data_IF_015739207915
#
_entry.id   IF_015739207915
#
_cell.length_a   1.000
_cell.length_b   1.000
_cell.length_c   1.000
_cell.angle_alpha   90.00
_cell.angle_beta   90.00
_cell.angle_gamma   90.00
#
_symmetry.space_group_name_H-M   'P 1'
#
loop_
_entity.id
_entity.type
_entity.pdbx_description
1 polymer ?
#
# COMPACT_ATOMS: atom_id res chain seq x y z
N UNK A 1 23.10 -16.45 2.22
CA UNK A 1 21.58 -16.25 2.00
C UNK A 1 20.88 -16.68 0.48
N UNK A 2 20.09 -17.24 0.30
CA UNK A 2 19.98 -17.64 -1.28
C UNK A 2 19.31 -16.56 -2.09
N UNK A 3 19.48 -16.23 -3.51
CA UNK A 3 18.94 -15.13 -4.52
C UNK A 3 17.43 -14.54 -4.07
N UNK A 4 16.69 -16.10 -3.81
CA UNK A 4 14.89 -15.45 -3.70
C UNK A 4 15.08 -14.81 -2.11
N UNK A 5 15.48 -15.55 -1.19
CA UNK A 5 15.69 -15.42 0.85
C UNK A 5 16.13 -13.62 0.38
N UNK A 6 16.92 -12.98 -0.16
CA UNK A 6 17.62 -11.70 -0.65
C UNK A 6 16.43 -10.90 -1.26
N UNK A 7 16.10 -11.16 -2.50
CA UNK A 7 14.52 -10.80 -3.19
C UNK A 7 13.43 -9.85 -2.37
N UNK A 8 13.50 -11.53 -1.29
CA UNK A 8 12.22 -11.47 -0.72
C UNK A 8 12.30 -10.41 0.63
N UNK A 9 13.26 -10.09 0.92
CA UNK A 9 13.76 -8.69 2.00
C UNK A 9 13.67 -7.73 1.44
N UNK A 10 14.40 -7.62 0.19
CA UNK A 10 14.03 -6.32 -0.67
C UNK A 10 12.84 -5.79 -0.88
N UNK A 11 12.04 -6.54 -1.27
CA UNK A 11 10.17 -6.63 -1.57
C UNK A 11 9.76 -6.25 -0.26
N UNK A 12 10.02 -6.91 1.06
CA UNK A 12 9.39 -6.41 2.38
C UNK A 12 9.70 -5.02 3.06
N UNK A 13 11.28 -4.84 2.54
CA UNK A 13 11.54 -3.31 2.93
C UNK A 13 10.91 -2.26 1.92
N UNK A 14 10.92 -2.67 0.65
CA UNK A 14 9.64 -1.80 -0.23
C UNK A 14 8.60 -1.76 0.08
N UNK A 15 8.01 -2.71 0.20
CA UNK A 15 6.36 -2.62 0.92
C UNK A 15 6.27 -1.78 2.15
N UNK A 16 7.13 -1.92 3.19
CA UNK A 16 6.90 -1.30 4.25
C UNK A 16 7.39 -0.25 4.53
N UNK A 17 8.61 0.46 3.38
CA UNK A 17 8.83 2.04 3.46
C UNK A 17 7.50 2.27 2.87
N UNK A 18 7.18 2.11 1.55
CA UNK A 18 5.73 2.77 1.05
C UNK A 18 4.78 3.13 1.77
N UNK A 19 4.26 1.61 2.55
CA UNK A 19 3.16 1.87 3.42
C UNK A 19 3.25 2.44 4.64
N UNK A 20 4.43 2.96 5.21
CA UNK A 20 5.09 3.41 6.51
C UNK A 20 4.59 5.03 5.72
N UNK A 21 5.57 5.55 4.48
CA UNK A 21 5.57 6.68 4.33
C UNK A 21 3.80 7.60 3.82
N UNK A 22 3.32 6.42 2.89
CA UNK A 22 1.59 6.93 3.02
C UNK A 22 1.30 6.77 4.47
N UNK A 23 1.36 5.80 5.30
CA UNK A 23 0.51 5.81 6.62
C UNK A 23 0.94 6.95 7.59
N UNK A 24 2.06 7.34 7.51
CA UNK A 24 2.61 8.67 8.11
C UNK A 24 1.90 9.90 7.00
N UNK A 25 2.00 10.35 6.22
CA UNK A 25 1.14 11.16 5.46
C UNK A 25 -0.10 11.59 5.60
N UNK A 26 -0.87 10.19 5.98
CA UNK A 26 -2.43 9.84 6.50
C UNK A 26 -2.42 10.34 7.65
N UNK A 27 -1.46 9.99 8.63
CA UNK A 27 -1.18 10.30 10.36
C UNK A 27 -1.31 12.09 9.99
N UNK A 28 -0.98 12.62 9.35
CA UNK A 28 -0.79 13.78 9.69
C UNK A 28 -1.84 14.84 8.74
N UNK A 29 -2.55 13.89 8.40
CA UNK A 29 -3.80 14.51 7.58
C UNK A 29 -3.90 15.58 6.74
N UNK A 30 -3.00 14.97 5.85
CA UNK A 30 -2.63 15.49 4.47
C UNK A 30 -3.52 16.09 3.29
N UNK A 31 -3.82 17.02 3.76
CA UNK A 31 -5.22 18.22 3.11
C UNK A 31 -5.51 17.44 1.25
N UNK A 32 -4.39 17.25 0.65
CA UNK A 32 -4.87 16.68 -1.06
C UNK A 32 -5.73 15.68 -0.43
N UNK A 33 -5.46 14.24 0.38
CA UNK A 33 -5.78 13.27 0.37
C UNK A 33 -7.27 13.52 1.48
N UNK A 34 -7.28 14.03 1.95
CA UNK A 34 -8.76 14.60 2.87
C UNK A 34 -9.91 15.52 1.59
N UNK A 35 -9.37 15.94 0.74
CA UNK A 35 -9.88 16.63 -0.45
C UNK A 35 -10.16 15.64 -1.62
N UNK A 36 -9.65 14.93 -1.98
CA UNK A 36 -9.72 13.45 -2.69
C UNK A 36 -10.87 12.41 -1.88
N UNK A 37 -10.78 12.41 -0.73
CA UNK A 37 -11.90 11.53 -0.09
C UNK A 37 -13.27 12.45 -0.18
N UNK A 38 -13.15 13.70 0.14
CA UNK A 38 -14.66 14.72 0.01
C UNK A 38 -15.08 14.44 -1.53
N UNK A 39 -14.31 14.93 -2.11
CA UNK A 39 -14.83 14.60 -3.84
C UNK A 39 -15.63 13.13 -4.28
N UNK A 40 -14.85 12.06 -3.54
CA UNK A 40 -15.57 10.98 -3.98
C UNK A 40 -16.88 10.33 -3.27
N UNK A 41 -16.76 10.59 -1.86
CA UNK A 41 -17.90 10.14 -1.25
C UNK A 41 -19.09 11.46 -0.40
N UNK A 42 -18.50 12.98 -0.94
CA UNK A 42 -19.22 13.76 -0.44
C UNK A 42 -19.84 14.25 0.71
N UNK A 43 -18.60 13.81 1.56
CA UNK A 43 -18.71 13.80 3.45
C UNK A 43 -18.13 15.09 3.59
N UNK A 44 -18.47 15.27 4.98
CA UNK A 44 -17.88 16.48 5.30
C UNK A 44 -16.34 16.43 5.97
N UNK A 45 -15.54 17.86 5.80
CA UNK A 45 -14.10 17.87 6.18
C UNK A 45 -13.61 16.93 7.27
N UNK A 46 -14.44 17.04 8.69
CA UNK A 46 -14.10 16.43 9.79
C UNK A 46 -14.18 15.16 9.71
N UNK A 47 -15.08 14.01 9.09
CA UNK A 47 -15.45 12.74 9.23
C UNK A 47 -14.51 12.22 7.90
N UNK A 48 -14.11 13.08 6.91
CA UNK A 48 -12.51 12.50 5.98
C UNK A 48 -11.50 12.48 6.33
N UNK A 49 -11.31 13.64 7.48
CA UNK A 49 -9.84 13.69 8.26
C UNK A 49 -9.93 12.08 8.99
N UNK A 50 -11.32 12.13 9.49
CA UNK A 50 -10.94 10.92 10.46
C UNK A 50 -10.76 9.40 9.82
N UNK A 51 -11.36 9.73 8.17
CA UNK A 51 -11.27 8.66 7.58
C UNK A 51 -9.85 8.18 7.05
N UNK A 52 -8.92 9.38 6.83
CA UNK A 52 -7.61 9.57 6.36
C UNK A 52 -7.03 8.89 7.26
N UNK A 53 -7.40 9.31 8.39
CA UNK A 53 -6.69 8.67 9.72
C UNK A 53 -6.76 7.12 10.09
N UNK A 54 -7.68 7.12 9.54
CA UNK A 54 -7.85 5.18 9.69
C UNK A 54 -7.35 4.84 8.61
N UNK A 55 -7.36 5.25 7.42
CA UNK A 55 -6.60 4.53 6.33
C UNK A 55 -4.80 4.60 6.75
N UNK A 56 -4.32 5.83 7.06
CA UNK A 56 -2.96 5.41 7.55
C UNK A 56 -2.59 4.51 8.78
N UNK A 57 -3.57 4.74 9.65
CA UNK A 57 -3.34 3.21 10.76
C UNK A 57 -2.92 2.30 9.91
N UNK A 58 -4.09 1.46 8.63
CA UNK A 58 -4.09 0.55 8.41
C UNK A 58 -2.77 0.43 7.50
N UNK A 59 -2.57 1.82 6.73
CA UNK A 59 -1.09 1.59 6.16
C UNK A 59 0.08 1.18 7.03
N UNK A 60 0.22 1.75 8.04
CA UNK A 60 1.20 1.40 9.26
C UNK A 60 0.71 -0.21 9.37
N UNK A 61 -0.43 -0.66 9.32
CA UNK A 61 -0.34 -2.38 9.77
C UNK A 61 0.19 -2.85 8.71
N UNK A 62 -0.20 -2.77 7.47
CA UNK A 62 0.25 -3.61 6.21
C UNK A 62 1.95 -3.18 6.56
N UNK A 63 2.33 -2.12 6.33
CA UNK A 63 3.81 -1.90 6.42
C UNK A 63 4.57 -3.20 7.29
N UNK A 64 4.15 -3.18 8.71
CA UNK A 64 4.27 -4.46 9.76
C UNK A 64 4.42 -5.73 9.13
N UNK A 65 2.65 -5.64 9.07
CA UNK A 65 3.01 -7.27 8.42
C UNK A 65 3.67 -7.15 7.40
N UNK A 66 4.19 -6.90 6.15
CA UNK A 66 5.08 -6.97 5.10
C UNK A 66 6.58 -7.22 5.53
N UNK A 67 6.74 -6.64 6.79
CA UNK A 67 8.28 -6.91 7.12
C UNK A 67 8.06 -7.42 8.46
N UNK A 68 7.31 -8.30 9.17
CA UNK A 68 7.69 -9.07 10.10
C UNK A 68 7.41 -10.79 9.57
N UNK A 69 5.80 -10.70 8.97
CA UNK A 69 5.26 -12.03 8.75
C UNK A 69 4.36 -11.38 7.41
N UNK A 70 5.15 -11.69 5.93
CA UNK A 70 4.36 -11.34 5.08
C UNK A 70 2.87 -11.88 4.28
N UNK A 71 1.75 -11.83 5.22
CA UNK A 71 1.07 -12.50 5.17
C UNK A 71 -0.02 -12.37 3.72
N UNK A 72 0.08 -13.51 2.68
CA UNK A 72 -0.82 -13.37 1.23
C UNK A 72 -1.66 -12.55 1.25
N UNK A 73 -2.64 -12.40 2.12
CA UNK A 73 -4.21 -11.92 1.81
C UNK A 73 -3.44 -10.72 2.41
N UNK A 74 -2.75 -9.87 2.89
CA UNK A 74 -2.31 -8.63 3.44
C UNK A 74 -1.61 -7.81 2.41
N UNK A 75 -0.76 -8.89 1.75
CA UNK A 75 0.08 -9.09 0.52
C UNK A 75 -0.76 -8.51 -0.53
N UNK A 76 -2.33 -8.92 -1.12
CA UNK A 76 -3.04 -9.10 -2.20
C UNK A 76 -3.85 -7.78 -1.68
N UNK A 77 -4.23 -7.27 -0.05
CA UNK A 77 -4.60 -6.40 -0.05
C UNK A 77 -4.12 -4.60 -0.15
N UNK A 78 -2.86 -4.89 -0.06
CA UNK A 78 -1.54 -4.08 -0.15
C UNK A 78 -1.25 -3.67 -2.24
N UNK A 79 -1.44 -4.42 -2.77
CA UNK A 79 -1.56 -4.52 -4.19
C UNK A 79 -3.04 -3.98 -4.68
N UNK A 80 -4.10 -4.33 -4.11
CA UNK A 80 -5.30 -4.02 -4.46
C UNK A 80 -4.90 -2.25 -3.93
N UNK A 81 -5.11 -1.61 -3.00
CA UNK A 81 -5.13 -0.35 -2.14
C UNK A 81 -3.89 0.43 -2.70
N UNK A 82 -2.84 0.07 -3.19
CA UNK A 82 -1.32 1.12 -3.76
C UNK A 82 -1.92 1.18 -5.29
N UNK A 83 -2.78 0.33 -6.22
CA UNK A 83 -3.62 0.62 -7.37
C UNK A 83 -4.50 1.53 -7.01
N UNK A 84 -5.62 1.19 -6.24
CA UNK A 84 -6.43 2.07 -6.28
C UNK A 84 -6.33 3.46 -5.90
N UNK A 85 -5.40 3.63 -4.96
CA UNK A 85 -4.61 4.71 -4.30
C UNK A 85 -3.98 5.72 -5.61
N UNK A 86 -2.93 4.70 -6.26
CA UNK A 86 -2.49 5.18 -7.81
C UNK A 86 -3.65 6.03 -8.60
N UNK A 87 -4.52 5.40 -8.86
CA UNK A 87 -5.22 5.36 -9.87
C UNK A 87 -6.26 6.59 -9.71
N UNK A 88 -6.57 6.89 -8.24
CA UNK A 88 -7.26 8.25 -7.62
C UNK A 88 -6.67 9.46 -8.16
N UNK A 89 -5.48 9.40 -8.66
CA UNK A 89 -4.56 10.59 -9.03
C UNK A 89 -5.36 11.06 -10.42
N UNK A 90 -5.22 10.53 -11.41
CA UNK A 90 -5.66 10.74 -12.80
C UNK A 90 -7.51 10.99 -12.42
N UNK A 91 -8.26 10.39 -11.72
CA UNK A 91 -10.01 10.37 -11.43
C UNK A 91 -9.86 11.72 -11.08
N UNK A 92 -9.10 12.53 -9.86
CA UNK A 92 -9.38 13.79 -9.18
C UNK A 92 -8.50 14.64 -10.21
N UNK A 93 -7.95 14.31 -11.40
CA UNK A 93 -7.95 15.66 -12.13
C UNK A 93 -5.92 16.01 -12.26
N UNK A 94 -5.34 15.09 -11.51
CA UNK A 94 -3.74 14.79 -11.66
C UNK A 94 -3.28 13.87 -13.06
N UNK A 95 -2.16 14.71 -13.18
CA UNK A 95 -1.52 14.22 -13.98
C UNK A 95 -1.47 12.55 -14.79
N UNK A 96 -1.90 11.68 -15.59
CA UNK A 96 -1.46 10.43 -15.47
C UNK A 96 -0.31 9.73 -15.73
N UNK A 97 0.69 10.52 -15.86
CA UNK A 97 2.22 10.60 -15.21
C UNK A 97 2.45 10.23 -13.66
N UNK A 98 1.14 10.92 -13.00
CA UNK A 98 1.70 10.30 -11.59
C UNK A 98 0.94 8.94 -11.25
N UNK A 99 0.20 8.35 -11.47
CA UNK A 99 -0.36 7.06 -11.83
C UNK A 99 0.73 6.03 -11.95
N UNK A 100 1.42 6.10 -13.49
CA UNK A 100 2.51 5.40 -14.02
C UNK A 100 3.82 5.65 -13.02
N UNK A 101 3.98 6.88 -12.67
CA UNK A 101 5.52 6.59 -11.94
C UNK A 101 4.99 5.74 -10.46
N UNK A 102 4.14 5.42 -10.12
CA UNK A 102 3.52 4.73 -8.51
C UNK A 102 3.41 3.36 -9.12
N UNK A 103 3.10 2.91 -10.38
CA UNK A 103 3.64 1.22 -10.58
C UNK A 103 4.28 0.38 -8.86
N UNK A 104 5.43 0.69 -8.82
CA UNK A 104 6.30 0.31 -7.34
C UNK A 104 5.06 -0.23 -6.45
N UNK A 105 4.12 0.82 -6.01
CA UNK A 105 3.26 0.73 -5.18
C UNK A 105 2.35 -0.44 -4.90
N UNK A 106 2.40 -0.99 -6.18
CA UNK A 106 1.45 -2.52 -5.91
C UNK A 106 2.09 -3.08 -6.50
N UNK A 107 3.24 -3.35 -7.61
CA UNK A 107 3.70 -4.34 -8.28
C UNK A 107 4.76 -4.82 -7.20
N UNK A 108 5.08 -4.11 -6.12
CA UNK A 108 6.36 -4.87 -5.11
C UNK A 108 5.40 -5.48 -4.02
N UNK A 109 3.86 -5.48 -4.00
CA UNK A 109 3.31 -6.27 -3.29
C UNK A 109 2.94 -7.20 -3.28
N UNK A 110 2.76 -7.11 -5.46
CA UNK A 110 2.33 -8.11 -5.90
C UNK A 110 3.22 -9.10 -6.26
N UNK A 111 4.52 -8.80 -6.56
CA UNK A 111 5.87 -9.86 -6.26
C UNK A 111 6.06 -10.25 -5.06
N UNK A 112 6.12 -9.45 -4.07
CA UNK A 112 6.23 -10.60 -2.80
C UNK A 112 5.32 -11.43 -2.41
N UNK A 113 3.76 -11.58 -2.92
CA UNK A 113 2.86 -12.05 -2.80
C UNK A 113 3.10 -13.67 -3.54
N UNK A 114 3.64 -13.43 -4.47
CA UNK A 114 3.87 -14.89 -5.53
C UNK A 114 5.06 -15.44 -4.80
N UNK A 115 6.15 -14.71 -4.25
CA UNK A 115 7.32 -14.99 -3.41
C UNK A 115 6.63 -15.88 -2.79
N UNK A 116 6.08 -15.28 -1.78
CA UNK A 116 5.91 -16.07 -0.38
C UNK A 116 5.00 -16.97 -0.56
N UNK A 117 3.73 -16.88 -1.62
CA UNK A 117 2.75 -18.09 -1.86
C UNK A 117 4.06 -19.27 -2.10
N UNK A 118 4.57 -19.05 -3.16
CA UNK A 118 5.44 -20.40 -3.63
C UNK A 118 6.28 -21.74 -2.31
N UNK A 119 6.35 -20.56 -1.28
CA UNK A 119 7.53 -21.24 -0.13
C UNK A 119 6.23 -21.76 1.08
N UNK A 120 5.25 -21.50 0.77
CA UNK A 120 4.03 -22.34 1.44
C UNK A 120 3.80 -23.41 1.00
N UNK A 121 3.58 -23.86 -0.43
CA UNK A 121 3.68 -24.54 -1.35
C UNK A 121 4.57 -25.96 -1.28
N UNK A 122 5.65 -25.17 -1.00
CA UNK A 122 7.06 -26.26 -0.41
C UNK A 122 7.13 -26.74 0.48
N UNK A 123 6.91 -25.76 1.84
CA UNK A 123 6.78 -26.38 3.32
C UNK A 123 5.65 -27.39 3.73
N UNK A 124 4.82 -27.17 2.81
CA UNK A 124 3.32 -28.49 3.07
C UNK A 124 3.46 -29.47 2.42
N UNK A 125 4.88 -29.97 1.70
CA UNK A 125 4.67 -31.45 0.97
C UNK A 125 6.37 -32.14 2.01
#
# INVERSE_FOLDING_TARGET
MSNSKIIEWVLRIAVAGEFTGHGILALQGKEAWIGWIQQFTGIEIGTAAILLTLIGLLDIFVALVALLKPLPLVLLWAAFWGFWTALVRPLVGEPIWDFVERWPNWGAPLALYYLTGRRNKISNR
#
